data_IF_385320545948
#
_entry.id   IF_385320545948
#
_cell.length_a   1.000
_cell.length_b   1.000
_cell.length_c   1.000
_cell.angle_alpha   90.00
_cell.angle_beta   90.00
_cell.angle_gamma   90.00
#
_symmetry.space_group_name_H-M   'P 1'
#
loop_
_entity.id
_entity.type
_entity.pdbx_description
1 polymer ?
#
# COMPACT_ATOMS: atom_id res chain seq x y z
N UNK A 1 14.96 -3.26 -18.33
CA UNK A 1 14.68 -3.48 -19.37
C UNK A 1 14.55 -3.48 -20.65
N UNK A 2 13.92 -3.95 -20.97
CA UNK A 2 13.79 -5.29 -22.63
C UNK A 2 14.16 -4.20 -23.51
N UNK A 3 14.54 -4.89 -25.02
CA UNK A 3 15.66 -4.87 -25.70
C UNK A 3 14.74 -3.47 -26.83
N UNK A 4 13.28 -3.45 -26.47
CA UNK A 4 12.40 -2.60 -27.18
C UNK A 4 11.24 -1.52 -26.38
N UNK A 5 12.44 -0.98 -25.16
CA UNK A 5 12.57 0.00 -24.12
C UNK A 5 10.90 -0.06 -22.89
N UNK A 6 10.76 -1.27 -23.05
CA UNK A 6 9.62 -1.89 -22.01
C UNK A 6 10.13 -1.78 -20.30
N UNK A 7 9.42 -1.02 -19.57
CA UNK A 7 9.48 -1.43 -18.19
C UNK A 7 9.14 -2.87 -17.75
N UNK A 8 9.80 -3.30 -16.75
CA UNK A 8 10.09 -4.72 -15.90
C UNK A 8 9.44 -3.88 -14.63
N UNK A 9 8.19 -3.92 -14.13
CA UNK A 9 8.12 -3.55 -12.82
C UNK A 9 7.75 -4.99 -11.84
N UNK A 10 8.33 -4.87 -10.57
CA UNK A 10 7.48 -6.02 -9.82
C UNK A 10 7.46 -5.41 -8.41
N UNK A 11 6.52 -5.89 -7.65
CA UNK A 11 6.31 -5.66 -6.32
C UNK A 11 6.87 -6.64 -5.27
N UNK A 12 7.34 -6.62 -4.48
CA UNK A 12 7.66 -7.14 -2.79
C UNK A 12 6.88 -6.45 -2.07
N UNK A 13 6.20 -7.20 -0.93
CA UNK A 13 5.69 -7.30 0.40
C UNK A 13 6.93 -7.51 1.13
N UNK A 14 7.55 -6.41 1.86
CA UNK A 14 8.84 -6.16 2.41
C UNK A 14 8.41 -6.35 3.84
N UNK A 15 7.64 -5.43 4.84
CA UNK A 15 7.35 -5.49 6.12
C UNK A 15 5.57 -5.64 6.41
N UNK A 16 5.45 -5.86 6.97
CA UNK A 16 3.83 -5.38 7.45
C UNK A 16 3.61 -5.94 8.81
N UNK A 17 2.23 -4.96 9.64
CA UNK A 17 1.85 -5.09 10.48
C UNK A 17 0.49 -5.89 10.85
N UNK A 18 0.66 -6.80 12.59
CA UNK A 18 0.02 -7.50 12.59
C UNK A 18 0.16 -9.33 11.99
N UNK A 19 -0.59 -9.83 12.59
CA UNK A 19 0.17 -11.34 12.62
C UNK A 19 0.00 -12.06 10.73
N UNK A 20 -0.08 -10.89 9.99
CA UNK A 20 -0.91 -11.49 8.76
C UNK A 20 0.48 -12.33 7.88
N UNK A 21 0.00 -13.42 6.71
CA UNK A 21 1.36 -14.33 6.77
C UNK A 21 0.81 -14.33 5.17
N UNK A 22 1.66 -14.86 4.26
CA UNK A 22 1.61 -14.91 3.01
C UNK A 22 0.49 -16.05 2.96
N UNK A 23 -0.13 -16.25 1.79
CA UNK A 23 -0.66 -17.41 1.27
C UNK A 23 0.57 -18.35 0.59
N UNK A 24 -0.69 -19.72 0.46
CA UNK A 24 0.47 -20.41 -0.26
C UNK A 24 0.36 -20.39 -1.80
N UNK A 25 0.11 -18.87 -2.56
CA UNK A 25 0.68 -18.53 -3.65
C UNK A 25 1.73 -17.40 -3.30
N UNK A 26 2.35 -17.66 -2.58
CA UNK A 26 3.59 -16.38 -1.66
C UNK A 26 2.42 -15.05 -1.43
N UNK A 27 1.87 -14.34 -1.56
CA UNK A 27 1.25 -13.40 -1.21
C UNK A 27 0.72 -12.62 0.00
N UNK A 28 0.82 -11.53 0.20
CA UNK A 28 0.40 -11.27 1.42
C UNK A 28 -1.48 -10.71 1.46
N UNK A 29 -1.68 -11.37 2.51
CA UNK A 29 -3.22 -10.81 2.23
C UNK A 29 -3.23 -9.15 2.52
N UNK A 30 -4.02 -8.74 1.92
CA UNK A 30 -4.79 -7.54 2.36
C UNK A 30 -4.86 -6.96 3.91
N UNK A 31 -4.47 -5.75 4.56
CA UNK A 31 -4.49 -5.07 5.80
C UNK A 31 -5.90 -5.24 5.92
N UNK A 32 -6.18 -5.01 7.13
CA UNK A 32 -8.20 -5.47 7.39
C UNK A 32 -8.48 -3.98 7.29
N UNK A 33 -9.81 -4.11 8.00
CA UNK A 33 -10.26 -2.61 7.94
C UNK A 33 -11.17 -2.23 9.24
N UNK A 34 -11.07 -1.31 9.92
CA UNK A 34 -11.11 -1.08 11.08
C UNK A 34 -12.35 0.56 11.09
N UNK A 35 -12.66 1.09 9.49
CA UNK A 35 -13.50 2.10 9.39
C UNK A 35 -15.15 1.75 9.89
N UNK A 36 -15.48 2.32 10.69
CA UNK A 36 -16.91 2.55 11.23
C UNK A 36 -17.30 3.87 10.07
N UNK A 37 -17.68 3.85 8.96
CA UNK A 37 -18.74 4.20 7.76
C UNK A 37 -19.77 4.97 8.59
N UNK A 38 -20.40 4.74 9.65
CA UNK A 38 -21.86 5.54 10.70
C UNK A 38 -21.28 6.48 11.15
N UNK A 39 -19.54 6.49 11.78
CA UNK A 39 -19.26 7.49 12.84
C UNK A 39 -18.40 8.35 12.09
N UNK A 40 -17.90 7.96 10.93
CA UNK A 40 -16.73 8.31 10.58
C UNK A 40 -15.90 8.37 11.21
N UNK A 41 -15.52 7.42 11.63
CA UNK A 41 -14.36 6.99 12.39
C UNK A 41 -13.51 5.70 12.22
N UNK A 42 -12.10 4.84 12.44
CA UNK A 42 -11.62 4.12 12.77
C UNK A 42 -10.38 4.01 13.95
N UNK A 43 -10.19 2.70 13.58
CA UNK A 43 -9.12 2.57 15.31
C UNK A 43 -8.22 1.69 14.27
N UNK A 44 -6.84 2.38 15.27
CA UNK A 44 -5.24 1.41 14.98
C UNK A 44 -4.88 0.86 15.37
N UNK A 45 -5.86 -0.37 15.81
CA UNK A 45 -5.77 -1.64 16.25
C UNK A 45 -5.31 -2.86 15.43
N UNK A 46 -4.84 -2.40 14.11
CA UNK A 46 -4.31 -3.41 13.38
C UNK A 46 -3.17 -2.25 12.47
N UNK A 47 -2.47 -3.29 11.87
CA UNK A 47 -1.15 -2.52 10.94
C UNK A 47 0.15 -2.47 11.81
N UNK A 48 0.65 -1.61 11.45
CA UNK A 48 1.67 -1.07 12.85
C UNK A 48 2.01 0.07 12.85
N UNK A 49 2.48 0.95 13.91
CA UNK A 49 2.63 2.97 13.55
C UNK A 49 4.01 2.82 12.92
N UNK A 50 4.86 1.74 12.98
CA UNK A 50 6.55 1.60 12.37
C UNK A 50 6.39 0.47 11.66
N UNK A 51 7.07 0.46 10.51
CA UNK A 51 7.87 -0.71 10.19
C UNK A 51 9.16 -0.78 9.18
N UNK A 52 9.74 -0.90 10.33
CA UNK A 52 11.77 -1.44 9.71
C UNK A 52 11.88 -2.88 9.22
N UNK A 53 12.43 -2.52 8.18
CA UNK A 53 13.21 -3.63 7.71
C UNK A 53 14.39 -3.80 6.63
N UNK A 54 15.51 -4.36 6.46
CA UNK A 54 16.50 -4.32 5.41
C UNK A 54 15.95 -5.51 4.54
N UNK A 55 16.21 -5.17 3.40
CA UNK A 55 15.64 -5.56 2.24
C UNK A 55 16.62 -6.07 1.06
N UNK A 56 16.49 -7.24 0.57
CA UNK A 56 17.68 -7.10 -0.69
C UNK A 56 17.18 -7.89 -1.57
N UNK A 57 17.14 -7.34 -3.20
CA UNK A 57 16.39 -7.72 -4.15
C UNK A 57 16.95 -8.98 -4.72
N UNK A 58 15.84 -10.03 -4.62
CA UNK A 58 16.06 -11.31 -4.84
C UNK A 58 16.58 -11.55 -6.71
N UNK A 59 16.40 -10.72 -7.48
CA UNK A 59 16.33 -11.36 -8.64
C UNK A 59 17.64 -9.62 -9.29
N UNK A 60 18.49 -9.13 -8.57
CA UNK A 60 19.51 -8.05 -8.55
C UNK A 60 19.93 -8.22 -9.53
N UNK A 61 20.20 -7.84 -11.08
CA UNK A 61 21.35 -7.93 -12.30
C UNK A 61 22.57 -6.62 -11.72
N UNK A 62 23.53 -6.41 -11.29
CA UNK A 62 24.37 -5.26 -10.97
C UNK A 62 25.12 -4.91 -12.87
N UNK A 63 24.46 -5.79 -13.89
CA UNK A 63 25.03 -5.45 -15.34
C UNK A 63 23.66 -4.46 -15.88
N UNK A 64 22.19 -4.42 -14.98
CA UNK A 64 20.77 -3.75 -15.58
C UNK A 64 21.02 -2.78 -14.59
N UNK A 65 20.31 -1.43 -15.82
CA UNK A 65 19.74 -0.74 -14.70
C UNK A 65 18.44 -0.81 -13.95
N UNK A 66 18.57 -0.59 -12.55
CA UNK A 66 17.41 -0.47 -11.56
C UNK A 66 16.46 0.89 -11.25
N UNK A 67 15.29 1.12 -10.65
CA UNK A 67 15.33 1.90 -9.44
C UNK A 67 14.33 1.41 -8.82
N UNK A 68 13.99 1.64 -7.63
CA UNK A 68 13.38 1.51 -6.50
C UNK A 68 12.82 2.21 -5.35
N UNK A 69 11.81 1.86 -4.85
CA UNK A 69 11.17 3.20 -4.32
C UNK A 69 9.74 2.16 -3.29
N UNK A 70 10.05 2.95 -1.82
CA UNK A 70 9.34 2.65 -1.29
C UNK A 70 7.47 2.95 -1.26
N UNK A 71 6.99 1.71 -1.05
CA UNK A 71 5.41 2.43 -1.12
C UNK A 71 4.46 1.64 -0.07
N UNK A 72 3.65 2.61 1.16
CA UNK A 72 3.40 2.40 2.32
C UNK A 72 1.65 2.44 1.73
N UNK A 73 1.02 1.36 2.61
CA UNK A 73 -0.45 1.56 1.99
C UNK A 73 -0.96 1.34 3.76
N UNK A 74 -1.79 2.17 3.95
CA UNK A 74 -2.78 2.24 5.34
C UNK A 74 -3.57 1.04 5.91
N UNK A 75 -4.09 1.23 6.73
CA UNK A 75 -5.44 0.64 6.20
C UNK A 75 -7.04 1.89 6.29
N UNK A 76 -7.44 1.30 5.90
CA UNK A 76 -9.14 1.61 5.02
C UNK A 76 -9.25 2.94 6.52
N UNK A 77 -9.66 4.00 5.61
CA UNK A 77 -10.50 5.12 6.74
C UNK A 77 -11.40 5.64 5.64
N UNK A 78 -12.38 6.33 6.63
CA UNK A 78 -13.60 7.04 5.96
C UNK A 78 -13.03 8.31 4.90
N UNK A 79 -13.82 8.40 4.23
CA UNK A 79 -13.62 9.30 2.95
C UNK A 79 -14.63 10.11 3.40
N UNK A 80 -14.09 11.37 2.93
CA UNK A 80 -15.41 12.71 3.37
C UNK A 80 -16.61 12.96 3.03
N UNK A 81 -17.04 11.61 1.77
CA UNK A 81 -18.20 10.83 1.94
C UNK A 81 -19.07 10.45 3.02
N UNK A 82 -18.10 9.91 4.01
CA UNK A 82 -18.62 9.28 5.49
C UNK A 82 -18.75 10.46 6.52
N UNK A 83 -17.69 11.94 6.78
CA UNK A 83 -17.94 12.61 6.89
C UNK A 83 -18.95 13.56 6.88
N UNK A 84 -19.41 13.47 5.40
CA UNK A 84 -20.52 14.57 5.17
C UNK A 84 -21.80 13.86 5.21
N UNK A 85 -21.94 12.46 5.40
CA UNK A 85 -23.29 12.01 5.62
C UNK A 85 -23.54 12.16 7.09
N UNK A 86 -22.29 11.57 7.92
CA UNK A 86 -22.47 11.62 9.74
C UNK A 86 -22.53 13.05 9.71
N UNK A 87 -22.16 14.46 9.27
CA UNK A 87 -22.34 15.41 9.73
C UNK A 87 -23.37 15.79 9.67
N UNK A 88 -24.13 15.62 8.11
CA UNK A 88 -25.35 16.13 7.84
C UNK A 88 -26.51 15.26 7.88
N UNK A 89 -26.68 14.03 7.99
CA UNK A 89 -27.11 13.02 8.65
C UNK A 89 -28.11 12.38 7.69
N UNK A 90 -27.13 12.80 6.34
CA UNK A 90 -27.69 12.21 4.98
C UNK A 90 -27.35 10.28 4.67
N UNK A 91 -28.68 9.88 4.02
CA UNK A 91 -27.99 8.80 3.11
C UNK A 91 -27.16 9.14 1.87
N UNK A 92 -26.42 8.23 1.77
CA UNK A 92 -25.65 8.35 0.75
C UNK A 92 -26.22 7.51 -0.25
N UNK A 93 -25.90 8.38 -1.70
CA UNK A 93 -26.89 7.07 -3.01
C UNK A 93 -26.04 6.30 -3.10
N UNK A 94 -26.86 4.68 -3.77
CA UNK A 94 -26.17 3.69 -3.73
C UNK A 94 -24.99 3.63 -4.49
N UNK A 95 -24.08 2.77 -4.45
CA UNK A 95 -22.58 2.51 -4.92
C UNK A 95 -22.00 4.17 -4.39
N UNK A 96 -21.60 4.86 -3.92
CA UNK A 96 -21.17 6.01 -3.18
C UNK A 96 -19.67 5.47 -2.47
N UNK A 97 -18.94 5.51 -2.42
CA UNK A 97 -17.52 5.44 -1.93
C UNK A 97 -17.63 5.75 -0.61
N UNK A 98 -17.59 5.18 0.57
CA UNK A 98 -17.63 5.63 2.28
C UNK A 98 -16.42 5.69 2.44
N UNK A 99 -15.29 4.88 2.28
CA UNK A 99 -13.55 4.49 2.69
C UNK A 99 -12.46 4.55 1.37
N UNK A 100 -11.65 5.18 1.81
CA UNK A 100 -10.29 5.00 0.53
C UNK A 100 -9.19 4.08 1.66
N UNK A 101 -8.38 4.21 0.74
CA UNK A 101 -6.89 3.60 1.48
C UNK A 101 -5.99 4.28 1.01
N UNK A 102 -5.21 5.08 1.88
CA UNK A 102 -4.10 6.21 1.08
C UNK A 102 -2.73 5.33 1.47
N UNK A 103 -1.83 5.90 0.41
CA UNK A 103 -0.57 5.52 0.21
C UNK A 103 0.15 6.41 0.02
N UNK A 104 1.44 6.01 0.60
CA UNK A 104 2.73 6.82 0.64
C UNK A 104 3.37 6.22 -0.49
N UNK A 105 4.27 6.82 -1.28
CA UNK A 105 5.23 6.61 -1.96
C UNK A 105 6.99 7.57 -1.76
N UNK A 106 7.97 6.81 -1.84
CA UNK A 106 9.12 7.33 -2.09
C UNK A 106 9.65 8.05 -2.72
N UNK A 107 10.51 9.03 -3.20
CA UNK A 107 11.59 9.01 -4.60
C UNK A 107 11.71 7.57 -4.76
N UNK A 108 11.83 7.73 -6.36
CA UNK A 108 12.91 6.62 -6.56
C UNK A 108 14.28 6.78 -6.09
N UNK A 109 15.29 5.86 -6.24
CA UNK A 109 16.82 5.37 -6.11
C UNK A 109 16.93 4.52 -7.02
N UNK A 110 17.58 5.33 -7.98
CA UNK A 110 18.37 4.73 -9.40
C UNK A 110 19.49 4.17 -8.66
N UNK A 111 19.77 3.15 -9.61
CA UNK A 111 21.35 2.29 -9.82
C UNK A 111 21.69 2.33 -11.46
N UNK A 112 22.46 2.72 -11.65
CA UNK A 112 23.56 2.86 -12.95
C UNK A 112 24.89 1.80 -12.66
N UNK A 113 24.65 0.91 -14.02
CA UNK A 113 25.96 -0.05 -13.76
C UNK A 113 27.46 0.69 -13.62
N UNK A 114 28.16 0.62 -13.32
CA UNK A 114 29.44 0.65 -13.63
C UNK A 114 30.11 0.62 -14.97
N UNK A 115 30.76 1.56 -16.13
CA UNK A 115 30.69 1.10 -17.12
C UNK A 115 32.73 0.00 -16.89
#
# INVERSE_FOLDING_TARGET
MEADGTLQEKVYDVAWGSDRQPGADGKLPSVGDTADVANASWTNTIGAPELIAVWTDPDFDPSERAFYYGRVIEIPTPRWTAYDANFSGTTPLGGTRMKLQDRAYTSPIWYTPAQ
#
